data_IF_556674848488
#
_entry.id   IF_556674848488
#
_cell.length_a   1.000
_cell.length_b   1.000
_cell.length_c   1.000
_cell.angle_alpha   90.00
_cell.angle_beta   90.00
_cell.angle_gamma   90.00
#
_symmetry.space_group_name_H-M   'P 1'
#
loop_
_entity.id
_entity.type
_entity.pdbx_description
1 polymer ?
#
# COMPACT_ATOMS: atom_id res chain seq x y z
N UNK A 1 -4.95 6.20 -21.35
CA UNK A 1 -3.96 5.17 -20.94
C UNK A 1 -3.44 4.58 -20.10
N UNK A 2 -3.62 4.04 -18.35
CA UNK A 2 -3.17 4.05 -17.33
C UNK A 2 -1.95 2.99 -17.65
N UNK A 3 -1.10 3.28 -17.47
CA UNK A 3 0.19 2.60 -17.30
C UNK A 3 0.21 1.83 -15.81
N UNK A 4 -0.30 1.06 -15.76
CA UNK A 4 0.08 -0.80 -15.45
C UNK A 4 1.28 -0.90 -15.08
N UNK A 5 1.62 -0.23 -13.71
CA UNK A 5 3.20 -0.02 -13.52
C UNK A 5 3.18 -1.15 -12.47
N UNK A 6 3.93 -2.25 -12.46
CA UNK A 6 4.17 -3.34 -11.47
C UNK A 6 4.49 -2.38 -10.31
N UNK A 7 4.28 -2.02 -8.80
CA UNK A 7 4.97 -1.44 -7.78
C UNK A 7 5.45 -1.69 -7.02
N UNK A 8 7.12 -2.18 -6.88
CA UNK A 8 7.90 -2.21 -5.69
C UNK A 8 7.38 -2.06 -4.67
N UNK A 9 7.06 -2.86 -3.74
CA UNK A 9 6.54 -3.27 -2.80
C UNK A 9 7.38 -1.85 -1.31
N UNK A 10 8.92 -1.58 -1.20
CA UNK A 10 9.06 -0.64 -0.82
C UNK A 10 8.96 0.71 -1.36
N UNK A 11 8.48 0.72 -2.91
CA UNK A 11 8.82 1.81 -3.72
C UNK A 11 6.92 2.51 -2.68
N UNK A 12 6.59 1.59 -3.00
CA UNK A 12 4.69 2.07 -2.35
C UNK A 12 4.61 2.65 -0.95
N UNK A 13 5.52 1.63 0.08
CA UNK A 13 6.01 1.85 1.15
C UNK A 13 6.20 3.23 1.71
N UNK A 14 6.94 3.54 0.54
CA UNK A 14 7.77 5.41 0.89
C UNK A 14 6.38 6.36 0.46
N UNK A 15 6.05 6.08 -0.59
CA UNK A 15 4.93 6.88 -1.05
C UNK A 15 3.81 7.18 -0.10
N UNK A 16 3.12 5.83 0.84
CA UNK A 16 2.37 5.82 1.57
C UNK A 16 2.46 6.76 2.82
N UNK A 17 3.90 6.23 3.08
CA UNK A 17 4.64 7.40 4.38
C UNK A 17 4.23 8.83 4.18
N UNK A 18 4.78 9.19 2.81
CA UNK A 18 4.66 10.85 2.36
C UNK A 18 3.36 11.00 2.76
N UNK A 19 2.43 10.09 2.48
CA UNK A 19 0.71 10.27 2.94
C UNK A 19 0.56 10.64 4.01
N UNK A 20 1.37 10.67 5.17
CA UNK A 20 1.40 10.33 6.50
C UNK A 20 0.70 8.74 7.16
N UNK A 21 1.00 7.91 6.27
CA UNK A 21 0.57 6.48 6.32
C UNK A 21 1.28 5.90 7.74
N UNK A 22 1.29 5.31 8.75
CA UNK A 22 2.05 5.39 9.57
C UNK A 22 1.93 3.07 9.58
N UNK A 23 3.07 2.43 9.84
CA UNK A 23 2.98 0.93 9.55
C UNK A 23 3.40 0.43 10.68
N UNK A 24 2.39 -1.01 10.73
CA UNK A 24 2.68 -1.98 12.24
C UNK A 24 3.01 -3.03 11.56
N UNK A 25 4.03 -4.17 11.91
CA UNK A 25 4.18 -5.16 11.67
C UNK A 25 2.84 -5.78 12.33
N UNK A 26 2.83 -7.14 11.41
CA UNK A 26 1.62 -7.52 11.62
C UNK A 26 2.44 -9.34 11.97
N UNK A 27 1.23 -10.60 11.45
CA UNK A 27 2.44 -11.72 11.49
C UNK A 27 2.88 -12.25 10.86
N UNK A 28 3.94 -12.43 10.74
CA UNK A 28 4.68 -12.84 9.53
C UNK A 28 5.20 -11.52 8.32
N UNK A 29 5.09 -11.76 7.36
CA UNK A 29 5.88 -10.94 6.34
C UNK A 29 4.28 -10.09 5.77
N UNK A 30 3.32 -9.68 6.83
CA UNK A 30 2.12 -8.62 6.89
C UNK A 30 2.86 -7.97 7.00
N UNK A 31 2.02 -6.54 6.44
CA UNK A 31 2.75 -5.43 7.22
C UNK A 31 1.10 -4.39 7.44
N UNK A 32 0.27 -3.97 8.40
CA UNK A 32 -0.68 -3.14 8.73
C UNK A 32 -0.08 -1.56 8.49
N UNK A 33 -1.06 -1.10 7.43
CA UNK A 33 -1.17 0.47 7.10
C UNK A 33 -2.23 1.01 8.24
N UNK A 34 -1.68 2.11 8.40
CA UNK A 34 -2.92 2.68 8.91
C UNK A 34 -2.84 4.30 8.65
N UNK A 35 -3.78 4.64 7.99
CA UNK A 35 -4.16 6.13 7.58
C UNK A 35 -5.73 6.63 7.92
N UNK A 36 -6.16 7.86 8.11
CA UNK A 36 -7.39 7.70 7.75
C UNK A 36 -8.56 7.09 8.70
N UNK A 37 -8.13 6.38 9.88
CA UNK A 37 -8.62 5.76 10.88
C UNK A 37 -8.92 3.76 9.62
N UNK A 38 -8.46 4.14 8.85
CA UNK A 38 -8.27 2.83 7.56
C UNK A 38 -7.05 1.78 8.08
N UNK A 39 -7.28 0.59 7.71
CA UNK A 39 -6.06 -0.37 8.15
C UNK A 39 -6.02 -1.31 7.44
N UNK A 40 -5.69 -1.16 5.94
CA UNK A 40 -5.36 -2.29 5.30
C UNK A 40 -3.93 -3.14 5.38
N UNK A 41 -4.05 -4.03 4.96
CA UNK A 41 -3.04 -5.69 5.17
C UNK A 41 -2.62 -5.40 4.04
N UNK A 42 -0.77 -5.18 3.60
CA UNK A 42 -0.27 -5.16 2.77
C UNK A 42 0.77 -6.39 2.94
N UNK A 43 0.59 -7.55 2.14
CA UNK A 43 1.49 -8.49 1.52
C UNK A 43 3.01 -7.97 1.38
N UNK A 44 3.87 -8.08 2.26
CA UNK A 44 5.17 -7.63 2.14
C UNK A 44 6.19 -9.13 1.72
N UNK A 45 5.62 -10.33 1.45
CA UNK A 45 6.23 -11.46 0.80
C UNK A 45 6.77 -11.48 -0.51
N UNK A 46 5.88 -10.58 -1.02
CA UNK A 46 5.99 -10.35 -2.68
C UNK A 46 7.09 -8.92 -3.19
N UNK A 47 8.31 -9.06 -3.47
CA UNK A 47 8.78 -7.67 -4.15
C UNK A 47 7.74 -7.05 -4.71
N UNK A 48 7.09 -6.76 -6.15
CA UNK A 48 6.37 -6.92 -6.66
C UNK A 48 4.93 -6.71 -6.06
N UNK A 49 3.76 -5.31 -5.99
CA UNK A 49 2.62 -5.53 -6.29
C UNK A 49 2.11 -5.21 -6.88
N UNK A 50 1.20 -6.23 -7.27
CA UNK A 50 0.32 -6.08 -8.38
C UNK A 50 -0.95 -5.31 -8.31
N UNK A 51 -0.41 -4.11 -9.06
CA UNK A 51 -1.79 -2.77 -9.93
C UNK A 51 -3.05 -3.14 -9.03
N UNK A 52 -3.88 -4.19 -9.11
CA UNK A 52 -4.66 -4.33 -8.00
C UNK A 52 -4.79 -4.66 -6.64
N UNK A 53 -4.01 -5.12 -6.09
CA UNK A 53 -3.78 -4.60 -4.81
C UNK A 53 -3.24 -2.95 -4.16
N UNK A 54 -2.62 -2.70 -5.20
CA UNK A 54 -2.19 -1.07 -4.74
C UNK A 54 -3.07 -0.14 -5.26
N UNK A 55 -4.33 0.08 -5.95
CA UNK A 55 -5.66 0.22 -6.50
C UNK A 55 -6.68 0.26 -5.13
N UNK A 56 -6.37 -1.18 -4.27
CA UNK A 56 -7.13 -1.74 -3.27
C UNK A 56 -6.93 -1.07 -2.45
N UNK A 57 -5.78 -0.87 -2.16
CA UNK A 57 -4.92 -0.27 -0.92
C UNK A 57 -5.44 1.42 -0.79
N UNK A 58 -5.11 2.03 -2.33
CA UNK A 58 -5.60 3.39 -2.51
C UNK A 58 -6.75 3.61 -2.28
N UNK A 59 -7.51 2.92 -2.41
CA UNK A 59 -9.31 2.82 -2.54
C UNK A 59 -9.79 2.79 -1.14
N UNK A 60 -9.13 1.69 -0.30
CA UNK A 60 -9.25 1.51 1.27
C UNK A 60 -9.16 2.67 2.10
N UNK A 61 -7.73 3.23 1.65
CA UNK A 61 -6.63 4.37 2.22
C UNK A 61 -8.02 6.01 2.30
N UNK A 62 -9.03 5.69 1.04
CA UNK A 62 -9.47 6.94 0.71
C UNK A 62 -8.53 7.62 0.00
N UNK A 63 -7.67 7.54 -0.45
CA UNK A 63 -6.62 8.12 -1.30
C UNK A 63 -7.40 8.14 -3.00
N UNK A 64 -7.69 9.15 -3.15
CA UNK A 64 -7.83 9.35 -4.50
C UNK A 64 -6.56 9.36 -5.56
N UNK A 65 -6.22 8.47 -6.04
CA UNK A 65 -5.01 9.10 -7.54
C UNK A 65 -5.74 10.22 -8.06
N UNK A 66 -4.95 10.84 -8.38
CA UNK A 66 -5.55 12.32 -9.60
C UNK A 66 -5.17 11.98 -10.60
#
# INVERSE_FOLDING_TARGET
MFRSQATNANAFKRWLAKQGATFQKGKGAHMKIFLNGCQPVMPMHNAELKTGTVETIKKQLGLKGD
#
